data_IF_920871745253
#
_entry.id   IF_920871745253
#
_cell.length_a   1.000
_cell.length_b   1.000
_cell.length_c   1.000
_cell.angle_alpha   90.00
_cell.angle_beta   90.00
_cell.angle_gamma   90.00
#
_symmetry.space_group_name_H-M   'P 1'
#
loop_
_entity.id
_entity.type
_entity.pdbx_description
1 polymer ?
#
# COMPACT_ATOMS: atom_id res chain seq x y z
N UNK A 1 25.39 -25.42 25.73
CA UNK A 1 24.90 -25.79 24.53
C UNK A 1 25.50 -24.50 23.82
N UNK A 2 26.49 -24.45 22.79
CA UNK A 2 27.13 -23.41 22.12
C UNK A 2 25.53 -22.45 21.21
N UNK A 3 25.62 -21.00 21.24
CA UNK A 3 24.85 -20.51 20.23
C UNK A 3 23.38 -20.45 21.02
N UNK A 4 23.33 -21.01 22.24
CA UNK A 4 21.97 -20.42 23.16
C UNK A 4 22.24 -19.00 24.08
N UNK A 5 21.68 -17.64 24.32
CA UNK A 5 22.52 -17.06 24.89
C UNK A 5 21.68 -17.02 25.83
N UNK A 6 20.34 -17.37 25.94
CA UNK A 6 19.79 -17.04 27.78
C UNK A 6 18.17 -17.90 27.21
N UNK A 7 17.62 -18.66 28.52
CA UNK A 7 16.53 -19.03 28.59
C UNK A 7 15.64 -18.55 29.88
N UNK A 8 14.59 -17.72 28.81
CA UNK A 8 13.99 -17.15 29.69
C UNK A 8 11.95 -17.64 29.74
N UNK A 9 11.84 -18.19 31.30
CA UNK A 9 10.61 -18.60 31.55
C UNK A 9 9.30 -17.32 31.90
N UNK A 10 8.24 -17.44 31.23
CA UNK A 10 7.46 -15.85 31.83
C UNK A 10 6.05 -16.55 31.31
N UNK A 11 5.28 -16.99 32.15
CA UNK A 11 3.38 -16.98 31.92
C UNK A 11 3.80 -18.17 31.07
N UNK A 12 3.80 -19.08 31.88
CA UNK A 12 3.76 -20.45 31.56
C UNK A 12 4.65 -20.75 29.41
N UNK A 13 5.27 -19.86 29.39
CA UNK A 13 6.12 -20.41 28.34
C UNK A 13 7.41 -19.99 28.41
N UNK A 14 8.09 -20.73 27.58
CA UNK A 14 9.21 -20.89 27.54
C UNK A 14 9.99 -20.54 26.60
N UNK A 15 10.89 -19.44 26.36
CA UNK A 15 11.79 -18.45 25.41
C UNK A 15 12.79 -18.51 25.56
N UNK A 16 13.42 -19.74 24.16
CA UNK A 16 15.16 -19.36 24.28
C UNK A 16 15.26 -18.22 23.09
N UNK A 17 16.55 -17.77 24.12
CA UNK A 17 16.94 -16.61 23.06
C UNK A 17 18.46 -17.14 22.68
N UNK A 18 18.33 -17.09 21.11
CA UNK A 18 19.62 -17.67 20.19
C UNK A 18 19.95 -16.42 19.46
N UNK A 19 21.12 -16.14 19.48
CA UNK A 19 21.56 -15.27 18.59
C UNK A 19 20.76 -15.18 16.89
N UNK A 20 22.18 -14.71 16.21
CA UNK A 20 21.89 -14.91 14.38
C UNK A 20 21.23 -15.85 13.91
N UNK A 21 21.44 -16.84 14.70
CA UNK A 21 21.41 -18.52 13.78
C UNK A 21 19.81 -19.16 14.24
N UNK A 22 19.03 -18.24 14.59
CA UNK A 22 17.53 -18.31 15.31
C UNK A 22 16.94 -19.08 14.50
N UNK A 23 17.04 -19.20 12.55
CA UNK A 23 15.97 -19.67 11.32
C UNK A 23 16.73 -21.15 11.77
N UNK A 24 18.13 -21.01 11.49
CA UNK A 24 18.32 -22.53 11.42
C UNK A 24 18.53 -23.57 12.42
N UNK A 25 17.67 -22.85 13.75
CA UNK A 25 17.24 -23.78 15.10
C UNK A 25 16.19 -24.02 14.92
N UNK A 26 15.55 -23.43 14.19
CA UNK A 26 13.72 -23.34 14.59
C UNK A 26 13.77 -24.50 13.50
N UNK A 27 14.50 -24.64 12.33
CA UNK A 27 14.32 -25.51 11.54
C UNK A 27 14.42 -26.81 11.73
N UNK A 28 15.72 -26.73 12.75
CA UNK A 28 16.38 -28.00 13.18
C UNK A 28 15.32 -28.73 14.29
N UNK A 29 14.58 -27.71 14.98
CA UNK A 29 13.77 -27.90 16.13
C UNK A 29 12.41 -28.65 15.20
N UNK A 30 12.15 -27.91 14.48
CA UNK A 30 10.97 -28.36 13.71
C UNK A 30 11.00 -29.80 13.30
N UNK A 31 12.36 -30.18 12.62
CA UNK A 31 12.53 -31.46 12.22
C UNK A 31 13.27 -32.70 12.82
N UNK A 32 13.48 -32.53 14.08
CA UNK A 32 13.54 -33.36 15.90
C UNK A 32 12.41 -33.17 15.97
N UNK A 33 11.63 -32.65 16.12
CA UNK A 33 10.43 -32.29 17.17
C UNK A 33 9.01 -32.80 16.41
N UNK A 34 9.45 -33.57 15.16
CA UNK A 34 8.13 -33.61 13.75
C UNK A 34 7.22 -32.45 14.65
N UNK A 35 7.45 -31.19 14.06
CA UNK A 35 6.70 -30.02 14.60
C UNK A 35 6.20 -29.37 13.46
N UNK A 36 5.11 -29.19 12.83
CA UNK A 36 4.36 -28.98 11.47
C UNK A 36 4.87 -27.42 11.93
N UNK A 37 5.61 -26.18 11.13
CA UNK A 37 6.20 -25.16 11.54
C UNK A 37 4.38 -24.33 11.73
N UNK A 38 3.98 -23.90 12.79
CA UNK A 38 2.89 -22.72 12.56
C UNK A 38 3.18 -21.68 12.25
N UNK A 39 2.13 -21.02 11.46
CA UNK A 39 2.33 -19.78 10.95
C UNK A 39 2.08 -18.55 12.15
N UNK A 40 2.27 -17.49 11.98
CA UNK A 40 2.37 -16.06 12.97
C UNK A 40 0.97 -16.48 13.30
N UNK A 41 0.79 -16.62 15.08
CA UNK A 41 -0.69 -16.70 14.93
C UNK A 41 -1.16 -15.02 16.03
N UNK A 42 -1.91 -15.05 16.22
CA UNK A 42 -2.61 -13.51 17.35
C UNK A 42 -2.35 -14.12 18.38
N UNK A 43 -2.19 -13.03 19.24
CA UNK A 43 -2.66 -13.18 20.83
C UNK A 43 -3.78 -13.57 21.12
N UNK A 44 -4.51 -13.75 20.37
CA UNK A 44 -6.20 -15.03 20.77
C UNK A 44 -5.96 -16.40 20.07
N UNK A 45 -4.75 -16.83 19.37
CA UNK A 45 -4.75 -17.98 18.93
C UNK A 45 -4.74 -18.32 17.35
N UNK A 46 -5.73 -17.20 17.08
CA UNK A 46 -5.98 -17.51 15.66
C UNK A 46 -4.65 -16.98 14.78
N UNK A 47 -4.86 -18.13 13.44
CA UNK A 47 -3.57 -17.92 12.55
C UNK A 47 -3.63 -16.44 12.01
N UNK A 48 -2.40 -15.62 11.50
CA UNK A 48 -1.84 -14.66 11.18
C UNK A 48 -2.44 -14.77 9.37
N UNK A 49 -3.17 -14.51 9.20
CA UNK A 49 -3.29 -14.47 7.45
C UNK A 49 -2.38 -13.71 7.10
N UNK A 50 -1.47 -14.05 6.63
CA UNK A 50 -0.62 -13.54 5.73
C UNK A 50 1.21 -13.58 6.24
N UNK A 51 1.46 -13.96 7.14
CA UNK A 51 2.99 -14.13 7.58
C UNK A 51 3.50 -15.73 7.51
N UNK A 52 3.92 -16.15 6.51
CA UNK A 52 4.82 -16.83 6.26
C UNK A 52 4.78 -17.78 5.22
N UNK A 53 6.10 -18.48 4.44
CA UNK A 53 5.93 -19.48 3.75
C UNK A 53 5.35 -20.57 4.13
N UNK A 54 3.74 -20.84 4.02
CA UNK A 54 3.42 -22.13 4.34
C UNK A 54 3.73 -22.87 2.59
N UNK A 55 3.89 -24.41 3.07
CA UNK A 55 4.24 -25.23 1.75
C UNK A 55 3.27 -25.14 0.43
N UNK A 56 3.43 -24.28 -0.64
CA UNK A 56 2.54 -24.12 -1.38
C UNK A 56 1.86 -25.54 -1.86
N UNK A 57 0.51 -25.41 -1.32
CA UNK A 57 -0.56 -26.59 -1.83
C UNK A 57 -0.74 -25.92 -3.21
N UNK A 58 -0.69 -26.50 -4.55
CA UNK A 58 -1.07 -25.98 -5.72
C UNK A 58 -2.17 -25.71 -5.64
N UNK A 59 -3.29 -24.37 -4.81
CA UNK A 59 -4.12 -24.16 -4.94
C UNK A 59 -4.60 -23.43 -6.26
N UNK A 60 -5.52 -24.06 -7.27
CA UNK A 60 -5.57 -23.52 -8.56
C UNK A 60 -5.56 -21.69 -8.50
N UNK A 61 -4.60 -21.49 -9.29
CA UNK A 61 -4.29 -19.61 -9.45
C UNK A 61 -6.14 -19.09 -9.83
N UNK A 62 -6.25 -18.66 -8.72
CA UNK A 62 -7.85 -17.79 -8.79
C UNK A 62 -7.38 -16.56 -8.70
N UNK A 63 -7.72 -15.53 -10.19
CA UNK A 63 -6.80 -14.30 -9.73
C UNK A 63 -7.81 -13.14 -9.12
N UNK A 64 -9.08 -13.67 -8.46
CA UNK A 64 -9.70 -12.88 -7.28
C UNK A 64 -8.56 -12.98 -6.31
N UNK A 65 -8.67 -14.48 -5.63
CA UNK A 65 -7.86 -14.38 -4.47
C UNK A 65 -6.71 -14.02 -4.37
N UNK A 66 -6.04 -13.83 -5.74
CA UNK A 66 -4.57 -13.10 -6.16
C UNK A 66 -4.96 -11.30 -5.45
N UNK A 67 -6.13 -10.75 -6.23
CA UNK A 67 -6.31 -9.29 -5.71
C UNK A 67 -6.25 -9.22 -4.66
N UNK A 68 -7.48 -9.89 -4.31
CA UNK A 68 -7.73 -9.47 -2.47
C UNK A 68 -6.30 -9.89 -1.72
N UNK A 69 -5.47 -10.95 -1.96
CA UNK A 69 -4.83 -10.99 -0.98
C UNK A 69 -3.48 -9.30 -1.09
N UNK A 70 -3.75 -8.80 -2.63
CA UNK A 70 -2.70 -7.58 -2.87
C UNK A 70 -3.18 -6.57 -2.29
N UNK A 71 -4.24 -6.73 -2.49
CA UNK A 71 -5.25 -5.35 -1.64
C UNK A 71 -5.02 -5.36 -0.05
N UNK A 72 -5.14 -6.69 0.43
CA UNK A 72 -5.45 -7.16 2.04
C UNK A 72 -3.89 -6.64 2.66
N UNK A 73 -2.56 -6.62 1.72
CA UNK A 73 -1.38 -6.64 1.97
C UNK A 73 -0.68 -5.41 2.13
N UNK A 74 -1.40 -4.55 1.20
CA UNK A 74 -1.10 -3.28 1.46
C UNK A 74 -1.74 -2.00 2.03
N UNK A 75 -3.23 -2.41 2.66
CA UNK A 75 -4.30 -1.93 3.54
C UNK A 75 -3.89 -2.02 5.21
N UNK A 76 -3.14 -3.33 4.73
CA UNK A 76 -3.48 -3.84 6.36
C UNK A 76 -2.15 -3.28 7.02
N UNK A 77 -0.78 -2.47 7.12
CA UNK A 77 0.03 -1.48 7.66
C UNK A 77 -0.72 -0.28 7.94
N UNK A 78 -2.11 0.14 7.41
CA UNK A 78 -2.64 1.85 7.41
C UNK A 78 -4.24 1.55 8.20
N UNK A 79 -4.77 0.14 8.56
CA UNK A 79 -5.84 -0.17 9.43
C UNK A 79 -6.28 0.93 10.39
N UNK A 80 -4.97 0.88 11.34
CA UNK A 80 -5.26 1.52 12.56
C UNK A 80 -4.78 3.24 12.76
N UNK A 81 -4.15 3.50 11.79
CA UNK A 81 -4.28 5.45 10.99
C UNK A 81 -5.51 5.49 10.57
N UNK A 82 -6.08 4.63 9.60
CA UNK A 82 -7.34 4.88 8.87
C UNK A 82 -8.83 4.82 10.02
N UNK A 83 -8.99 4.45 10.75
CA UNK A 83 -9.99 3.85 11.99
C UNK A 83 -9.08 5.58 12.54
N UNK A 84 -8.42 5.54 12.98
CA UNK A 84 -8.09 7.06 13.90
C UNK A 84 -8.59 8.31 13.12
N UNK A 85 -8.50 8.18 11.96
CA UNK A 85 -8.68 9.14 11.19
C UNK A 85 -10.24 9.32 10.98
N UNK A 86 -11.12 8.32 10.91
CA UNK A 86 -12.18 8.05 10.99
C UNK A 86 -13.20 8.45 12.24
N UNK A 87 -12.50 8.38 13.21
CA UNK A 87 -13.14 8.86 14.35
C UNK A 87 -13.20 9.84 14.86
N UNK A 88 -12.01 10.62 14.50
CA UNK A 88 -11.58 12.08 14.40
C UNK A 88 -13.06 12.73 13.50
N UNK A 89 -13.21 11.98 12.15
CA UNK A 89 -14.39 12.76 11.04
C UNK A 89 -15.65 11.89 11.66
N UNK A 90 -16.00 11.23 12.09
CA UNK A 90 -16.74 10.81 13.16
C UNK A 90 -17.67 11.75 14.53
N UNK A 91 -15.87 12.21 15.60
CA UNK A 91 -16.32 13.28 16.56
C UNK A 91 -16.57 14.45 16.04
N UNK A 92 -16.03 15.11 15.04
CA UNK A 92 -16.19 16.29 14.86
C UNK A 92 -17.36 16.23 13.69
N UNK A 93 -17.96 15.55 13.56
CA UNK A 93 -19.50 15.42 13.36
C UNK A 93 -20.85 15.90 14.14
N UNK A 94 -20.17 14.70 14.74
CA UNK A 94 -20.85 14.35 16.37
C UNK A 94 -21.44 15.75 17.10
N UNK A 95 -19.97 16.41 17.37
CA UNK A 95 -19.95 18.13 17.85
C UNK A 95 -20.73 19.18 17.02
N UNK A 96 -20.72 19.19 15.89
CA UNK A 96 -21.69 19.89 14.85
C UNK A 96 -23.15 19.35 15.21
N UNK A 97 -23.55 18.28 15.28
CA UNK A 97 -25.03 17.53 15.08
C UNK A 97 -25.58 17.72 16.85
N UNK A 98 -24.43 17.89 17.63
CA UNK A 98 -25.06 18.46 19.05
C UNK A 98 -25.24 20.05 19.38
N UNK A 99 -24.46 20.87 18.35
CA UNK A 99 -24.58 22.21 18.56
C UNK A 99 -23.59 22.62 19.06
N UNK A 100 -22.50 21.83 19.54
CA UNK A 100 -21.17 22.20 20.31
C UNK A 100 -20.15 22.97 19.91
N UNK A 101 -19.92 23.07 18.35
CA UNK A 101 -19.20 23.36 17.56
C UNK A 101 -19.96 23.53 16.23
N UNK A 102 -19.38 25.00 15.55
CA UNK A 102 -20.12 25.81 14.68
C UNK A 102 -19.33 24.86 13.23
N UNK A 103 -20.29 24.66 12.08
CA UNK A 103 -19.55 23.64 11.52
C UNK A 103 -19.26 24.25 10.19
N UNK A 104 -19.07 26.10 9.96
CA UNK A 104 -18.18 26.75 9.21
C UNK A 104 -17.28 27.71 10.56
N UNK A 105 -16.92 27.33 11.59
CA UNK A 105 -15.88 27.22 12.27
C UNK A 105 -14.47 27.15 12.18
N UNK A 106 -13.63 27.69 12.27
CA UNK A 106 -12.15 27.46 12.11
C UNK A 106 -11.26 25.69 12.76
N UNK A 107 -11.81 25.91 13.53
CA UNK A 107 -11.72 25.02 14.57
C UNK A 107 -12.42 23.40 14.19
N UNK A 108 -13.73 23.13 13.38
CA UNK A 108 -14.48 22.68 12.54
C UNK A 108 -13.23 22.52 11.35
N UNK A 109 -12.67 23.26 10.52
CA UNK A 109 -12.30 23.08 9.59
C UNK A 109 -11.04 22.17 9.62
N UNK A 110 -10.04 22.70 10.77
CA UNK A 110 -8.47 22.66 10.99
C UNK A 110 -8.74 20.95 11.58
N UNK A 111 -9.99 20.48 12.74
CA UNK A 111 -9.62 18.83 12.79
C UNK A 111 -10.49 18.30 11.78
N UNK A 112 -11.46 18.37 11.06
CA UNK A 112 -11.93 17.87 9.76
C UNK A 112 -10.88 17.53 9.14
N UNK A 113 -10.01 18.63 8.77
CA UNK A 113 -8.61 18.28 7.59
C UNK A 113 -7.61 16.69 8.07
N UNK A 114 -7.80 17.51 9.81
CA UNK A 114 -6.80 15.95 10.22
C UNK A 114 -7.35 14.86 9.82
N UNK A 115 -8.82 14.54 10.01
CA UNK A 115 -9.71 13.64 9.85
C UNK A 115 -9.69 13.24 8.60
N UNK A 116 -9.45 14.30 7.53
CA UNK A 116 -9.67 13.82 6.35
C UNK A 116 -8.11 13.56 5.15
N UNK A 117 -7.20 13.90 5.61
CA UNK A 117 -6.01 13.78 5.03
C UNK A 117 -5.68 12.76 4.90
N UNK A 118 -5.95 11.73 5.80
CA UNK A 118 -5.98 10.06 5.29
C UNK A 118 -6.24 10.01 3.75
N UNK A 119 -7.66 9.99 3.59
CA UNK A 119 -8.79 9.52 2.95
C UNK A 119 -8.20 10.78 1.45
N UNK A 120 -7.72 12.04 1.82
CA UNK A 120 -7.33 12.75 0.63
C UNK A 120 -5.89 12.09 -0.08
N UNK A 121 -4.86 12.10 0.82
CA UNK A 121 -3.32 11.54 0.72
C UNK A 121 -3.39 10.10 0.61
N UNK A 122 -4.76 9.35 0.56
CA UNK A 122 -4.48 7.60 0.38
C UNK A 122 -3.79 7.21 -0.93
N UNK A 123 -3.76 7.75 -2.24
CA UNK A 123 -2.83 7.46 -3.10
C UNK A 123 -1.34 7.39 -2.97
N UNK A 124 -0.46 8.38 -1.80
CA UNK A 124 0.39 8.15 -1.84
C UNK A 124 0.89 7.09 -0.90
N UNK A 125 0.04 6.61 0.00
CA UNK A 125 0.48 6.34 1.25
C UNK A 125 0.18 4.75 0.68
N UNK A 126 -0.56 4.23 0.11
CA UNK A 126 -1.07 3.43 -0.86
C UNK A 126 -0.03 3.09 -2.03
N UNK A 127 0.40 4.00 -2.82
CA UNK A 127 1.79 3.39 -3.61
C UNK A 127 3.15 3.79 -2.77
N UNK A 128 3.16 4.15 -1.18
CA UNK A 128 3.96 3.26 -0.07
C UNK A 128 4.41 2.08 -0.52
N UNK A 129 3.34 1.51 0.02
CA UNK A 129 3.01 0.09 0.21
C UNK A 129 3.21 -0.69 -0.14
N UNK A 130 2.42 -0.53 -1.89
CA UNK A 130 2.88 -1.09 -2.82
C UNK A 130 3.98 -1.25 -3.50
N UNK A 131 4.47 -0.13 -3.26
CA UNK A 131 6.23 0.15 -3.97
C UNK A 131 7.06 -1.21 -2.74
N UNK A 132 6.06 -1.59 -1.81
CA UNK A 132 7.47 -2.34 -0.83
C UNK A 132 7.04 -4.22 -1.00
N UNK A 133 5.02 -3.79 -1.87
CA UNK A 133 4.72 -5.39 -2.08
C UNK A 133 5.49 -5.72 -3.17
N UNK A 134 5.63 -4.91 -4.30
CA UNK A 134 5.71 -4.96 -5.77
C UNK A 134 7.32 -4.91 -6.05
N UNK A 135 8.25 -4.31 -4.85
CA UNK A 135 9.78 -4.42 -5.08
C UNK A 135 10.52 -3.25 -5.81
N UNK A 136 9.49 -2.23 -5.77
CA UNK A 136 9.61 -0.96 -6.65
C UNK A 136 10.52 -0.04 -5.49
N UNK A 137 11.27 0.75 -5.79
CA UNK A 137 11.62 2.19 -4.40
C UNK A 137 10.45 2.91 -4.01
N UNK A 138 10.17 3.18 -2.62
CA UNK A 138 9.05 3.22 -1.89
C UNK A 138 9.03 4.81 -2.58
N UNK A 139 10.02 6.00 -2.12
CA UNK A 139 10.08 6.89 -2.71
C UNK A 139 9.58 7.27 -4.54
N UNK A 140 10.33 6.21 -5.34
CA UNK A 140 9.56 6.67 -6.81
C UNK A 140 8.00 6.37 -6.86
N UNK A 141 7.45 5.02 -5.90
CA UNK A 141 6.15 4.69 -6.13
C UNK A 141 4.93 6.02 -5.20
N UNK A 142 5.84 6.81 -4.03
CA UNK A 142 5.39 7.89 -3.57
C UNK A 142 4.99 9.13 -4.36
N UNK A 143 5.44 9.43 -5.54
CA UNK A 143 6.42 10.19 -6.51
C UNK A 143 5.21 10.25 -7.39
N UNK A 144 4.83 8.89 -7.94
CA UNK A 144 4.09 8.37 -8.59
C UNK A 144 2.47 8.63 -8.23
N UNK A 145 2.11 8.25 -7.15
CA UNK A 145 0.89 8.44 -6.46
C UNK A 145 0.78 10.04 -6.00
N UNK A 146 1.49 10.83 -5.57
CA UNK A 146 1.35 12.59 -5.30
C UNK A 146 1.67 13.11 -6.79
N UNK A 147 1.94 12.57 -7.88
CA UNK A 147 1.82 12.93 -8.81
C UNK A 147 0.45 12.74 -9.77
N UNK A 148 -0.22 12.02 -8.92
CA UNK A 148 -1.58 11.53 -9.35
C UNK A 148 -2.98 12.56 -9.23
N UNK A 149 -2.42 13.05 -7.46
CA UNK A 149 -2.92 14.53 -6.80
C UNK A 149 -2.73 15.42 -6.99
N UNK A 150 -1.75 15.36 -7.44
CA UNK A 150 -1.02 16.48 -7.68
C UNK A 150 -2.29 17.97 -7.64
N UNK A 151 -2.32 19.45 -7.66
CA UNK A 151 -3.61 20.46 -7.71
C UNK A 151 -3.63 20.58 -9.10
N UNK A 152 -2.93 20.47 -10.39
CA UNK A 152 -3.23 20.91 -11.41
C UNK A 152 -4.22 19.73 -12.34
N UNK A 153 -4.18 18.61 -11.70
CA UNK A 153 -4.88 17.40 -12.20
C UNK A 153 -5.75 17.88 -11.99
N UNK A 154 -6.42 17.91 -9.87
CA UNK A 154 -7.38 18.19 -9.46
C UNK A 154 -8.12 18.74 -10.01
N UNK A 155 -8.06 20.30 -10.62
CA UNK A 155 -8.41 21.34 -11.29
C UNK A 155 -8.77 21.23 -13.03
N UNK A 156 -7.95 19.52 -13.27
CA UNK A 156 -8.50 19.59 -14.43
C UNK A 156 -9.62 18.86 -14.79
N UNK A 157 -10.58 18.35 -14.19
CA UNK A 157 -11.68 17.90 -14.23
C UNK A 157 -12.64 18.54 -14.86
N UNK A 158 -12.40 19.94 -14.56
CA UNK A 158 -13.02 21.05 -15.56
C UNK A 158 -12.95 21.62 -17.00
N UNK A 159 -11.49 21.19 -17.23
CA UNK A 159 -10.81 21.43 -18.51
C UNK A 159 -10.81 20.07 -18.85
N UNK A 160 -12.33 19.53 -19.99
CA UNK A 160 -11.97 19.20 -21.23
C UNK A 160 -11.15 18.92 -22.40
N UNK A 161 -10.05 19.37 -22.26
CA UNK A 161 -8.99 19.61 -23.52
C UNK A 161 -7.73 19.30 -23.06
N UNK A 162 -7.28 18.51 -21.62
CA UNK A 162 -6.01 18.83 -21.12
C UNK A 162 -5.24 17.81 -22.49
N UNK A 163 -3.96 17.55 -22.99
CA UNK A 163 -3.47 16.36 -23.41
C UNK A 163 -2.44 16.64 -22.62
N UNK A 164 -2.07 15.25 -22.79
CA UNK A 164 -0.22 14.99 -22.93
C UNK A 164 0.20 14.55 -23.99
N UNK A 165 0.94 15.23 -24.86
CA UNK A 165 1.31 14.98 -26.03
C UNK A 165 0.58 15.02 -26.96
N UNK A 166 -0.09 15.54 -27.16
CA UNK A 166 -1.54 15.34 -27.92
C UNK A 166 -2.91 14.54 -27.74
N UNK A 167 -2.38 13.83 -26.73
CA UNK A 167 -2.86 12.71 -26.45
C UNK A 167 -4.07 13.04 -24.98
N UNK A 168 -5.76 13.10 -25.56
CA UNK A 168 -5.92 13.45 -24.58
C UNK A 168 -6.21 13.08 -23.24
N UNK A 169 -6.23 13.18 -22.18
CA UNK A 169 -6.16 12.93 -20.59
C UNK A 169 -7.63 12.51 -20.30
N UNK A 170 -7.86 11.33 -19.96
CA UNK A 170 -9.13 10.83 -19.36
C UNK A 170 -9.22 10.72 -18.22
N UNK A 171 -9.42 12.08 -17.14
CA UNK A 171 -10.15 11.63 -16.02
C UNK A 171 -11.19 10.35 -15.76
N UNK A 172 -11.49 9.66 -14.40
CA UNK A 172 -12.33 9.04 -13.88
C UNK A 172 -13.56 9.80 -13.73
N UNK A 173 -14.77 9.46 -13.75
CA UNK A 173 -16.13 9.79 -13.72
C UNK A 173 -16.30 10.16 -12.15
N UNK A 174 -15.56 9.91 -11.09
CA UNK A 174 -15.45 11.16 -9.76
C UNK A 174 -14.38 12.78 -10.40
N UNK A 175 -13.98 12.49 -11.14
CA UNK A 175 -13.35 13.58 -11.62
C UNK A 175 -12.22 14.15 -11.11
N UNK A 176 -11.70 12.70 -10.07
CA UNK A 176 -10.09 13.19 -9.82
C UNK A 176 -9.51 11.77 -9.38
N UNK A 177 -8.45 11.31 -8.58
CA UNK A 177 -7.72 10.44 -8.28
C UNK A 177 -7.69 10.29 -6.83
N UNK A 178 -7.95 11.60 -5.62
CA UNK A 178 -7.88 11.30 -4.80
C UNK A 178 -8.75 10.47 -3.97
N UNK A 179 -8.15 9.54 -3.06
CA UNK A 179 -9.41 8.58 -2.35
C UNK A 179 -8.94 7.50 -3.11
N UNK A 180 -8.27 7.25 -4.43
CA UNK A 180 -8.40 6.01 -5.29
C UNK A 180 -7.53 4.91 -4.52
N UNK A 181 -7.71 3.89 -4.89
CA UNK A 181 -7.46 3.07 -4.71
C UNK A 181 -6.31 1.77 -6.07
N UNK A 182 -7.77 1.31 -6.59
CA UNK A 182 -7.27 0.97 -7.65
C UNK A 182 -6.41 1.32 -9.14
N UNK A 183 -6.50 2.30 -9.36
CA UNK A 183 -5.63 2.57 -10.25
C UNK A 183 -4.11 2.95 -9.78
N UNK A 184 -3.94 3.32 -7.73
CA UNK A 184 -2.70 3.29 -7.63
C UNK A 184 -1.95 1.96 -7.43
N UNK A 185 -2.54 1.28 -7.02
CA UNK A 185 -2.13 -0.45 -6.81
C UNK A 185 -1.33 -0.69 -8.61
N UNK A 186 -2.49 -0.46 -9.37
CA UNK A 186 -2.01 -0.82 -10.53
C UNK A 186 -1.20 -0.12 -11.82
N UNK A 187 -0.78 0.90 -10.85
CA UNK A 187 0.51 1.95 -11.46
C UNK A 187 1.92 1.37 -10.56
N UNK A 188 1.36 0.81 -9.46
CA UNK A 188 2.84 0.96 -9.06
C UNK A 188 3.78 -0.27 -9.33
N UNK A 189 2.60 -1.05 -9.38
CA UNK A 189 2.35 -2.57 -10.28
C UNK A 189 3.60 -2.79 -11.57
N UNK A 190 2.83 -2.02 -12.85
CA UNK A 190 3.48 -1.38 -13.76
C UNK A 190 4.37 -0.81 -13.26
N UNK A 191 4.69 0.03 -13.05
CA UNK A 191 6.25 0.64 -12.38
C UNK A 191 7.36 -0.21 -11.82
N UNK A 192 6.73 -1.07 -11.30
CA UNK A 192 7.61 -1.66 -10.30
C UNK A 192 8.36 -3.05 -11.82
N UNK A 193 7.35 -3.74 -12.79
CA UNK A 193 7.31 -4.55 -13.85
C UNK A 193 8.28 -3.84 -14.40
N UNK A 194 7.93 -2.58 -14.98
CA UNK A 194 8.75 -1.81 -16.41
C UNK A 194 10.04 -1.32 -16.17
N UNK A 195 10.57 -0.91 -14.69
CA UNK A 195 11.67 -0.76 -14.11
C UNK A 195 12.44 -2.33 -14.13
N UNK A 196 12.30 -3.23 -13.57
CA UNK A 196 12.88 -4.49 -14.17
C UNK A 196 13.29 -5.31 -15.45
N UNK A 197 12.25 -4.47 -16.21
CA UNK A 197 12.36 -4.94 -17.97
C UNK A 197 13.58 -4.05 -18.08
N UNK A 198 13.85 -2.46 -18.28
CA UNK A 198 14.69 -2.05 -18.80
C UNK A 198 15.62 -1.15 -17.95
N UNK A 199 15.88 -1.41 -16.79
CA UNK A 199 16.92 -1.42 -15.45
C UNK A 199 18.35 -2.50 -16.26
N UNK A 200 18.40 -3.15 -16.55
CA UNK A 200 19.34 -4.11 -17.47
C UNK A 200 20.20 -2.95 -18.84
N UNK A 201 19.26 -2.10 -19.62
CA UNK A 201 19.82 -1.70 -20.48
C UNK A 201 20.69 -0.60 -19.81
N UNK A 202 20.53 0.15 -18.69
CA UNK A 202 21.20 1.64 -18.53
C UNK A 202 22.76 1.30 -17.60
N UNK A 203 23.56 1.67 -17.94
CA UNK A 203 24.51 1.86 -17.38
C UNK A 203 24.70 1.88 -16.05
N UNK A 204 25.86 1.73 -15.29
CA UNK A 204 25.43 1.74 -13.92
C UNK A 204 25.75 2.79 -12.92
N UNK A 205 26.41 3.86 -13.92
CA UNK A 205 26.89 5.22 -13.62
C UNK A 205 25.52 6.40 -13.61
N UNK A 206 24.99 6.21 -14.80
CA UNK A 206 23.56 6.55 -14.44
C UNK A 206 22.07 6.31 -14.08
N UNK A 207 22.50 5.06 -13.99
CA UNK A 207 21.25 4.01 -12.74
C UNK A 207 20.33 5.18 -11.62
N UNK A 208 21.18 5.79 -10.83
CA UNK A 208 20.70 6.36 -10.03
C UNK A 208 19.46 7.33 -10.32
N UNK A 209 19.82 7.97 -11.35
CA UNK A 209 19.20 9.02 -12.07
C UNK A 209 18.23 9.17 -13.34
N UNK A 210 18.81 7.78 -14.13
CA UNK A 210 17.59 7.43 -15.29
C UNK A 210 16.85 6.67 -15.14
N UNK A 211 17.16 6.12 -13.91
CA UNK A 211 15.71 4.77 -13.47
C UNK A 211 14.85 5.53 -13.13
N UNK A 212 14.86 6.31 -11.75
CA UNK A 212 13.69 6.66 -11.31
C UNK A 212 13.12 8.00 -12.20
N UNK A 213 13.63 8.49 -13.09
CA UNK A 213 13.05 9.54 -14.38
C UNK A 213 12.16 8.60 -15.30
N UNK A 214 13.11 7.60 -15.89
CA UNK A 214 12.21 6.82 -16.55
C UNK A 214 10.81 6.39 -16.06
N UNK A 215 11.09 5.36 -15.28
CA UNK A 215 9.63 5.40 -14.53
C UNK A 215 8.87 5.93 -14.63
N UNK A 216 9.35 7.26 -13.43
CA UNK A 216 8.15 7.66 -13.19
C UNK A 216 7.44 8.25 -14.62
N UNK A 217 8.10 8.91 -15.84
CA UNK A 217 7.27 9.80 -16.31
C UNK A 217 6.51 8.70 -17.16
N UNK A 218 7.03 7.74 -17.63
CA UNK A 218 6.91 6.39 -18.08
C UNK A 218 5.24 5.78 -17.54
N UNK A 219 5.57 5.83 -16.52
CA UNK A 219 4.49 4.74 -15.52
C UNK A 219 3.28 6.15 -15.39
N UNK A 220 3.44 7.35 -15.14
CA UNK A 220 2.83 8.62 -15.06
C UNK A 220 2.07 8.59 -16.13
N UNK A 221 2.66 9.02 -17.34
CA UNK A 221 1.81 8.68 -18.84
C UNK A 221 0.69 7.47 -18.94
N UNK A 222 0.72 6.75 -18.75
CA UNK A 222 0.63 5.45 -18.87
C UNK A 222 -0.71 5.45 -17.88
N UNK A 223 -0.51 6.00 -16.71
CA UNK A 223 -1.62 6.09 -15.82
C UNK A 223 -2.80 6.83 -16.10
N UNK A 224 -2.49 8.03 -16.67
CA UNK A 224 -3.50 9.46 -17.12
C UNK A 224 -4.15 8.44 -18.07
N UNK A 225 -3.33 7.62 -19.37
CA UNK A 225 -4.03 7.52 -20.43
C UNK A 225 -4.92 6.15 -20.41
N UNK A 226 -4.17 5.14 -19.80
CA UNK A 226 -4.87 3.78 -19.91
C UNK A 226 -5.05 2.95 -18.85
N UNK A 227 -4.25 3.48 -17.43
CA UNK A 227 -4.03 2.45 -16.20
C UNK A 227 -5.42 3.36 -15.45
N UNK A 228 -5.46 4.77 -15.55
CA UNK A 228 -6.38 5.27 -14.62
C UNK A 228 -7.71 4.80 -15.07
N UNK A 229 -7.80 5.14 -16.67
CA UNK A 229 -9.71 5.24 -17.04
C UNK A 229 -10.18 3.45 -17.24
N UNK A 230 -9.09 2.89 -17.06
CA UNK A 230 -9.55 1.53 -17.13
C UNK A 230 -9.70 1.14 -15.51
N UNK A 231 -9.19 1.51 -14.39
CA UNK A 231 -8.98 0.72 -13.10
C UNK A 231 -9.71 1.58 -12.55
N UNK A 232 -10.83 2.78 -13.12
CA UNK A 232 -11.98 3.73 -12.26
C UNK A 232 -13.03 2.84 -12.68
N UNK A 233 -13.04 3.10 -14.34
CA UNK A 233 -14.16 2.11 -14.29
C UNK A 233 -14.38 0.55 -13.68
N UNK A 234 -13.63 -0.10 -13.69
CA UNK A 234 -13.50 -1.04 -13.02
C UNK A 234 -13.94 -0.78 -10.93
N UNK A 235 -13.74 0.04 -10.59
CA UNK A 235 -14.22 0.94 -9.44
C UNK A 235 -15.34 1.15 -9.77
N UNK A 236 -16.37 1.49 -10.53
CA UNK A 236 -17.40 2.06 -10.50
C UNK A 236 -18.49 0.99 -10.65
N UNK A 237 -17.53 -0.32 -11.30
CA UNK A 237 -18.99 -1.61 -11.89
C UNK A 237 -18.87 -2.75 -10.20
N UNK A 238 -17.94 -2.23 -9.12
CA UNK A 238 -18.07 -3.02 -7.98
C UNK A 238 -18.45 -2.30 -6.69
#
# INVERSE_FOLDING_TARGET
TDGIVTVIQSGGQYMVVIGNHVPQVYDAVCAVGHITPGGAVNEDGSAIEGGGDAPKTKEKFNPVNAFVSIVTSVFTPWLGVLAACGIVKGLVALFVALGVMDGAGSTYNILYSLGDCFFYFMPILLAYTASKKFGLPEFEGMIIGAAMIYPYLLGSSTNVHDSLFMIPVTMPSSGDYTSSVIPIICAVAFAAWFEKLYKKFIPDTLKMFAVPLITCIVTFALTLWIIGPIAAGAGDLL
#
